data_IF_364211946301
#
_entry.id   IF_364211946301
#
_cell.length_a   1.000
_cell.length_b   1.000
_cell.length_c   1.000
_cell.angle_alpha   90.00
_cell.angle_beta   90.00
_cell.angle_gamma   90.00
#
_symmetry.space_group_name_H-M   'P 1'
#
loop_
_entity.id
_entity.type
_entity.pdbx_description
1 polymer ?
#
# COMPACT_ATOMS: atom_id res chain seq x y z
N UNK A 1 2.34 4.40 -9.63
CA UNK A 1 1.99 4.50 -11.15
C UNK A 1 3.64 4.36 -12.20
N UNK A 2 3.06 4.00 -13.15
CA UNK A 2 4.10 3.48 -14.24
C UNK A 2 4.64 5.03 -14.68
N UNK A 3 5.85 4.82 -15.27
CA UNK A 3 6.71 5.66 -16.00
C UNK A 3 5.98 5.72 -17.31
N UNK A 4 5.49 6.89 -17.63
CA UNK A 4 5.03 7.38 -18.95
C UNK A 4 5.85 6.39 -19.86
N UNK A 5 7.11 6.57 -20.13
CA UNK A 5 8.01 5.52 -21.15
C UNK A 5 7.68 4.17 -21.24
N UNK A 6 7.19 3.77 -20.09
CA UNK A 6 6.83 1.77 -20.32
C UNK A 6 5.77 2.16 -21.51
N UNK A 7 5.37 3.15 -21.69
CA UNK A 7 3.75 2.93 -22.52
C UNK A 7 4.42 3.35 -24.61
N UNK A 8 5.66 3.81 -24.28
CA UNK A 8 6.28 3.41 -25.78
C UNK A 8 7.42 2.68 -25.40
N UNK A 9 7.77 2.22 -24.47
CA UNK A 9 9.60 1.97 -24.61
C UNK A 9 9.37 0.06 -24.26
N UNK A 10 8.09 -0.11 -23.08
CA UNK A 10 7.79 -1.71 -22.62
C UNK A 10 6.35 -1.64 -22.43
N UNK A 11 5.71 -1.34 -23.53
CA UNK A 11 4.07 -1.84 -23.48
C UNK A 11 4.01 -3.24 -23.66
N UNK A 12 5.02 -3.96 -24.19
CA UNK A 12 4.53 -5.19 -24.33
C UNK A 12 4.98 -6.05 -22.90
N UNK A 13 5.64 -5.53 -22.32
CA UNK A 13 6.29 -5.90 -20.69
C UNK A 13 4.97 -5.60 -19.99
N UNK A 14 4.18 -4.23 -20.05
CA UNK A 14 3.25 -3.93 -19.53
C UNK A 14 1.61 -5.24 -20.11
N UNK A 15 1.81 -5.16 -20.56
CA UNK A 15 0.92 -6.24 -21.40
C UNK A 15 0.17 -7.30 -20.82
N UNK A 16 1.95 -7.85 -20.80
CA UNK A 16 2.17 -9.06 -20.25
C UNK A 16 2.57 -9.12 -18.66
N UNK A 17 2.30 -8.12 -18.25
CA UNK A 17 2.13 -7.94 -16.68
C UNK A 17 0.70 -7.89 -16.28
N UNK A 18 0.16 -7.37 -17.20
CA UNK A 18 -1.79 -7.47 -17.08
C UNK A 18 -2.04 -8.70 -17.43
N UNK A 19 -2.06 -10.05 -18.78
CA UNK A 19 -2.04 -10.96 -18.47
C UNK A 19 -1.36 -12.12 -17.84
N UNK A 20 -0.53 -11.65 -17.28
CA UNK A 20 -0.36 -12.56 -16.05
C UNK A 20 -1.13 -12.66 -14.97
N UNK A 21 -1.87 -10.90 -14.52
CA UNK A 21 -2.65 -10.48 -13.22
C UNK A 21 -4.27 -11.06 -13.99
N UNK A 22 -4.42 -11.80 -15.01
CA UNK A 22 -5.96 -11.88 -15.44
C UNK A 22 -6.86 -10.66 -16.13
N UNK A 23 -5.88 -9.55 -16.37
CA UNK A 23 -6.74 -8.20 -16.32
C UNK A 23 -6.72 -7.65 -17.68
N UNK A 24 -5.30 -7.97 -18.23
CA UNK A 24 -5.41 -7.84 -20.11
C UNK A 24 -6.39 -7.16 -20.74
N UNK A 25 -7.41 -8.14 -20.90
CA UNK A 25 -8.80 -8.12 -21.77
C UNK A 25 -9.63 -6.62 -20.95
N UNK A 26 -9.83 -7.00 -19.76
CA UNK A 26 -10.25 -5.67 -19.30
C UNK A 26 -9.78 -4.35 -19.16
N UNK A 27 -8.11 -3.96 -19.05
CA UNK A 27 -7.46 -3.05 -19.18
C UNK A 27 -6.72 -2.83 -20.47
N UNK A 28 -6.93 -3.52 -21.87
CA UNK A 28 -6.24 -3.36 -23.20
C UNK A 28 -6.90 -1.64 -23.70
N UNK A 29 -7.93 -1.45 -23.68
CA UNK A 29 -8.64 0.22 -23.68
C UNK A 29 -7.45 0.84 -23.07
N UNK A 30 -7.60 1.14 -22.02
CA UNK A 30 -6.86 1.93 -20.73
C UNK A 30 -5.52 1.67 -21.12
N UNK A 31 -4.97 0.55 -21.79
CA UNK A 31 -3.15 0.98 -21.77
C UNK A 31 -3.17 1.48 -23.28
N UNK A 32 -3.85 1.11 -24.42
CA UNK A 32 -4.02 2.11 -25.51
C UNK A 32 -4.52 3.43 -25.58
N UNK A 33 -5.28 3.74 -24.63
CA UNK A 33 -5.56 5.58 -25.07
C UNK A 33 -4.40 5.84 -23.94
N UNK A 34 -3.28 5.15 -23.49
CA UNK A 34 -2.29 5.79 -22.66
C UNK A 34 -1.06 5.63 -23.65
N UNK A 35 -1.25 4.69 -24.75
CA UNK A 35 -0.41 4.77 -25.48
C UNK A 35 -0.29 5.99 -26.18
N UNK A 36 -1.56 6.47 -27.21
CA UNK A 36 -2.13 7.19 -27.56
C UNK A 36 -1.38 8.70 -27.15
N UNK A 37 -2.02 9.26 -26.11
CA UNK A 37 -1.75 10.35 -25.28
C UNK A 37 -0.24 10.48 -24.99
N UNK A 38 0.59 9.48 -24.73
CA UNK A 38 2.22 9.35 -24.64
C UNK A 38 2.41 9.92 -26.00
N UNK A 39 2.09 9.57 -27.01
CA UNK A 39 2.66 9.93 -28.18
C UNK A 39 1.94 11.53 -28.94
N UNK A 40 0.54 11.52 -28.45
CA UNK A 40 0.27 13.12 -28.61
C UNK A 40 0.66 13.94 -27.53
N UNK A 41 1.40 13.91 -26.71
CA UNK A 41 2.19 14.33 -25.50
C UNK A 41 3.42 14.80 -25.80
N UNK A 42 4.44 13.81 -26.67
CA UNK A 42 5.44 14.00 -27.24
C UNK A 42 5.15 15.06 -28.41
N UNK A 43 4.32 14.77 -29.29
CA UNK A 43 3.61 15.74 -30.30
C UNK A 43 3.96 16.84 -29.90
N UNK A 44 3.04 17.31 -29.12
CA UNK A 44 2.98 18.30 -28.47
C UNK A 44 4.06 19.37 -27.86
N UNK A 45 5.08 18.79 -27.21
CA UNK A 45 5.84 19.06 -26.48
C UNK A 45 7.05 19.56 -27.82
N UNK A 46 7.60 18.49 -28.52
CA UNK A 46 8.44 18.88 -29.93
C UNK A 46 7.47 20.26 -30.41
N UNK A 47 6.57 20.17 -30.80
CA UNK A 47 5.51 21.70 -31.44
C UNK A 47 5.79 23.02 -30.72
N UNK A 48 5.75 22.50 -28.84
CA UNK A 48 5.85 23.49 -28.48
C UNK A 48 7.25 24.35 -28.57
N UNK A 49 8.24 23.32 -28.19
CA UNK A 49 9.84 23.37 -28.25
C UNK A 49 9.99 24.18 -29.35
N UNK A 50 9.62 23.72 -30.95
CA UNK A 50 9.93 24.42 -32.29
C UNK A 50 9.53 25.74 -32.05
N UNK A 51 8.44 26.02 -31.87
CA UNK A 51 7.81 27.65 -31.50
C UNK A 51 8.34 28.61 -30.29
N UNK A 52 8.98 27.83 -29.57
CA UNK A 52 9.49 28.97 -28.61
C UNK A 52 10.95 29.48 -29.09
N UNK A 53 11.95 27.90 -29.95
CA UNK A 53 12.89 28.86 -30.64
C UNK A 53 13.09 29.76 -31.78
N UNK A 54 11.63 29.30 -32.79
CA UNK A 54 11.26 30.31 -33.30
C UNK A 54 11.02 32.08 -33.05
N UNK A 55 10.26 32.12 -31.69
CA UNK A 55 10.02 33.18 -30.90
C UNK A 55 10.88 33.98 -30.77
N UNK A 56 12.07 32.86 -30.17
CA UNK A 56 13.32 33.41 -29.33
C UNK A 56 14.59 33.91 -30.38
N UNK A 57 14.04 33.59 -31.72
CA UNK A 57 15.44 34.04 -33.12
C UNK A 57 14.43 35.34 -33.54
N UNK A 58 12.70 35.34 -33.82
CA UNK A 58 12.13 36.43 -34.10
C UNK A 58 12.39 37.63 -32.87
N UNK A 59 12.60 37.20 -31.75
CA UNK A 59 12.88 38.33 -30.80
C UNK A 59 14.68 38.88 -30.88
N UNK A 60 15.16 37.89 -31.35
CA UNK A 60 16.90 38.00 -31.60
C UNK A 60 16.82 39.16 -32.95
N UNK A 61 16.04 38.88 -34.36
CA UNK A 61 16.06 39.74 -35.27
C UNK A 61 15.48 41.17 -34.95
N UNK A 62 14.22 41.84 -33.77
CA UNK A 62 13.97 42.81 -33.46
C UNK A 62 14.53 43.27 -33.45
N UNK A 63 15.22 42.63 -32.11
CA UNK A 63 16.45 43.65 -31.29
C UNK A 63 17.72 43.94 -32.51
N UNK A 64 18.16 43.15 -33.41
CA UNK A 64 19.19 43.48 -34.09
C UNK A 64 18.42 44.35 -35.36
N UNK A 65 17.62 44.63 -35.85
CA UNK A 65 16.58 45.91 -37.03
C UNK A 65 16.49 47.05 -35.69
N UNK A 66 16.22 47.31 -34.39
CA UNK A 66 16.35 48.29 -33.59
C UNK A 66 17.22 48.91 -33.45
N UNK A 67 18.18 48.07 -33.61
CA UNK A 67 19.77 48.43 -33.24
C UNK A 67 20.08 49.49 -34.42
N UNK A 68 19.31 49.19 -35.52
CA UNK A 68 19.92 49.61 -36.86
C UNK A 68 19.26 50.71 -37.49
N UNK A 69 18.10 50.86 -36.53
CA UNK A 69 16.80 51.80 -36.74
C UNK A 69 16.30 51.37 -38.20
N UNK A 70 16.02 50.49 -38.21
CA UNK A 70 15.02 49.57 -39.15
C UNK A 70 13.74 49.64 -38.32
N UNK A 71 12.71 49.30 -39.30
CA UNK A 71 11.34 49.00 -38.90
C UNK A 71 11.29 47.53 -38.14
N UNK A 72 10.48 46.98 -37.30
CA UNK A 72 10.52 45.70 -36.62
C UNK A 72 8.98 45.75 -36.41
N UNK A 73 8.11 46.67 -36.94
CA UNK A 73 6.20 46.38 -36.75
C UNK A 73 5.48 44.81 -37.09
N UNK A 74 6.44 44.13 -38.23
CA UNK A 74 6.29 42.83 -39.19
C UNK A 74 6.84 42.01 -38.25
N UNK A 75 7.84 41.58 -37.28
CA UNK A 75 8.31 40.80 -36.66
C UNK A 75 8.02 40.86 -34.81
N UNK A 76 7.58 42.45 -34.72
CA UNK A 76 6.51 42.38 -33.49
C UNK A 76 5.59 41.43 -33.78
N UNK A 77 4.40 42.11 -34.82
CA UNK A 77 2.76 41.35 -35.07
C UNK A 77 3.53 39.66 -34.78
N UNK A 78 4.61 38.93 -35.78
CA UNK A 78 4.78 37.55 -35.45
C UNK A 78 5.65 37.07 -34.72
N UNK A 79 5.91 37.89 -33.52
CA UNK A 79 5.93 37.53 -32.44
C UNK A 79 4.69 37.14 -31.35
N UNK A 80 3.61 37.99 -31.56
CA UNK A 80 2.69 38.00 -30.93
C UNK A 80 1.74 36.41 -31.30
N UNK A 81 1.88 36.53 -32.66
CA UNK A 81 1.61 35.41 -32.97
C UNK A 81 2.00 33.99 -32.55
N UNK A 82 3.51 34.16 -32.02
CA UNK A 82 3.78 32.79 -31.96
C UNK A 82 3.50 32.97 -30.42
N UNK A 83 3.32 34.16 -29.98
CA UNK A 83 3.22 33.51 -28.45
C UNK A 83 1.70 33.11 -28.17
N UNK A 84 0.84 33.41 -28.64
CA UNK A 84 -0.81 32.83 -29.01
C UNK A 84 -0.37 31.14 -29.14
N UNK A 85 0.14 30.87 -30.09
CA UNK A 85 0.40 29.60 -30.39
C UNK A 85 0.91 29.04 -29.65
N UNK A 86 1.67 29.29 -28.91
CA UNK A 86 2.31 28.74 -27.91
C UNK A 86 2.02 28.40 -26.60
N UNK A 87 0.99 29.51 -26.14
CA UNK A 87 -0.12 29.40 -24.88
C UNK A 87 -0.98 28.26 -25.46
N UNK A 88 -1.38 28.30 -26.85
CA UNK A 88 -2.63 26.96 -27.36
C UNK A 88 -1.43 26.07 -27.07
N UNK A 89 -0.50 25.60 -27.66
CA UNK A 89 0.14 24.13 -27.32
C UNK A 89 -0.03 23.68 -26.26
N UNK A 90 0.49 24.76 -24.97
CA UNK A 90 1.26 24.54 -23.69
C UNK A 90 -0.49 24.22 -23.15
N UNK A 91 -1.66 24.59 -23.15
CA UNK A 91 -2.83 24.35 -22.64
C UNK A 91 -3.52 23.29 -23.49
N UNK A 92 -2.99 23.16 -24.39
CA UNK A 92 -3.59 21.35 -25.13
C UNK A 92 -2.67 20.34 -24.47
N UNK A 93 -1.23 20.85 -24.45
CA UNK A 93 -0.42 19.43 -23.69
C UNK A 93 -0.59 19.24 -21.63
N UNK A 94 -1.21 20.38 -21.10
CA UNK A 94 -1.43 20.44 -19.74
C UNK A 94 -2.75 19.30 -19.95
N UNK A 95 -3.75 19.73 -21.28
CA UNK A 95 -5.05 18.64 -20.68
C UNK A 95 -4.57 16.96 -21.20
N UNK A 96 -3.54 16.73 -22.20
CA UNK A 96 -2.86 15.66 -22.40
C UNK A 96 -2.14 15.31 -20.99
N UNK A 97 -1.64 16.09 -20.89
CA UNK A 97 -0.87 15.40 -19.41
C UNK A 97 -1.73 15.18 -18.19
N UNK A 98 -2.78 15.64 -18.04
CA UNK A 98 -3.58 15.48 -17.01
C UNK A 98 -4.45 14.25 -17.31
N UNK A 99 -5.08 13.84 -18.59
CA UNK A 99 -5.93 12.98 -18.57
C UNK A 99 -4.42 11.39 -18.69
N UNK A 100 -3.31 11.41 -19.54
CA UNK A 100 -2.25 10.46 -19.24
C UNK A 100 -1.69 10.38 -17.48
N UNK A 101 -1.82 11.10 -16.86
CA UNK A 101 -1.98 10.64 -15.75
C UNK A 101 -2.56 10.27 -14.88
N UNK A 102 -4.18 10.43 -15.07
CA UNK A 102 -5.46 9.45 -14.67
C UNK A 102 -5.77 8.13 -14.97
N UNK A 103 -5.08 8.49 -16.60
CA UNK A 103 -5.09 6.73 -17.08
C UNK A 103 -4.23 6.03 -16.44
N UNK A 104 -2.86 6.24 -16.52
CA UNK A 104 -1.72 5.55 -15.29
C UNK A 104 -1.76 5.06 -14.38
N UNK A 105 -3.01 5.63 -13.53
CA UNK A 105 -3.65 5.84 -11.63
C UNK A 105 -4.46 4.39 -11.90
N UNK A 106 -4.80 4.06 -12.92
CA UNK A 106 -5.93 3.02 -13.53
C UNK A 106 -5.52 1.61 -13.15
N UNK A 107 -3.54 1.76 -14.02
CA UNK A 107 -3.03 0.77 -14.44
C UNK A 107 -2.66 -0.06 -13.38
N UNK A 108 -2.50 -1.27 -13.09
CA UNK A 108 -1.94 -2.10 -11.66
C UNK A 108 -0.84 -2.07 -11.96
N UNK A 109 0.53 -2.50 -10.68
CA UNK A 109 1.54 -2.62 -11.47
C UNK A 109 1.94 -3.68 -11.72
N UNK A 110 3.44 -4.14 -12.33
CA UNK A 110 3.72 -5.10 -13.06
C UNK A 110 4.41 -6.02 -12.17
N UNK A 111 3.97 -7.30 -12.30
CA UNK A 111 4.30 -8.29 -11.43
C UNK A 111 6.07 -8.77 -11.29
N UNK A 112 6.70 -8.84 -10.15
CA UNK A 112 8.11 -9.50 -10.36
C UNK A 112 8.21 -11.06 -11.52
N UNK A 113 9.41 -11.08 -11.76
CA UNK A 113 9.75 -12.22 -12.81
C UNK A 113 8.96 -13.34 -11.96
N UNK A 114 9.46 -13.56 -10.53
CA UNK A 114 9.31 -14.81 -9.61
C UNK A 114 8.43 -14.88 -9.59
N UNK A 115 7.07 -13.89 -9.52
CA UNK A 115 5.57 -14.13 -9.25
C UNK A 115 4.95 -15.16 -10.19
N UNK A 116 4.17 -16.12 -9.45
CA UNK A 116 3.48 -17.13 -10.75
C UNK A 116 2.47 -16.28 -11.38
N UNK A 117 2.27 -16.43 -12.42
CA UNK A 117 1.01 -16.21 -13.21
C UNK A 117 -0.62 -16.94 -12.62
N UNK A 118 -1.52 -15.98 -13.38
CA UNK A 118 -2.64 -16.59 -12.68
C UNK A 118 -3.52 -15.97 -11.38
N UNK A 119 -4.72 -16.19 -10.97
CA UNK A 119 -5.40 -16.25 -9.53
C UNK A 119 -4.99 -17.02 -8.55
N UNK A 120 -5.47 -16.75 -7.43
CA UNK A 120 -5.50 -17.33 -6.17
C UNK A 120 -4.91 -19.04 -6.02
N UNK A 121 -5.55 -19.99 -6.75
CA UNK A 121 -5.42 -21.25 -7.16
C UNK A 121 -4.14 -21.51 -7.47
N UNK A 122 -2.83 -20.35 -8.21
CA UNK A 122 -1.32 -20.57 -8.35
C UNK A 122 -0.73 -20.03 -7.31
N UNK A 123 -1.17 -19.70 -6.02
CA UNK A 123 -0.46 -19.16 -4.90
C UNK A 123 0.48 -20.35 -4.34
N UNK A 124 1.68 -20.10 -4.10
CA UNK A 124 2.77 -21.22 -3.88
C UNK A 124 3.48 -21.26 -2.07
N UNK A 125 3.13 -21.90 -1.04
CA UNK A 125 3.69 -22.30 0.08
C UNK A 125 4.53 -22.11 -0.10
N UNK A 126 5.75 -21.33 0.36
CA UNK A 126 7.12 -21.25 0.56
C UNK A 126 7.97 -21.51 1.68
N UNK A 127 6.97 -21.45 2.91
CA UNK A 127 7.67 -21.95 4.20
C UNK A 127 6.53 -22.12 5.15
N UNK A 128 6.82 -22.97 5.94
CA UNK A 128 5.66 -23.54 7.33
C UNK A 128 6.72 -23.42 8.65
N UNK A 129 5.82 -23.34 9.56
CA UNK A 129 6.53 -23.08 10.66
C UNK A 129 5.47 -23.31 12.15
N UNK A 130 5.81 -24.36 12.82
CA UNK A 130 4.57 -24.96 13.93
C UNK A 130 4.33 -25.92 13.58
N UNK A 131 3.57 -26.39 14.52
CA UNK A 131 2.79 -27.81 14.52
C UNK A 131 1.20 -27.12 14.48
N UNK A 132 0.63 -26.96 13.65
CA UNK A 132 -0.95 -27.39 13.80
C UNK A 132 -2.04 -27.84 14.92
N UNK A 133 -2.35 -27.17 15.89
CA UNK A 133 -3.27 -28.00 16.87
C UNK A 133 -4.33 -28.72 15.94
N UNK A 134 -4.69 -29.92 16.26
CA UNK A 134 -5.97 -30.32 15.72
C UNK A 134 -7.17 -29.47 15.62
N UNK A 135 -8.09 -29.48 15.28
CA UNK A 135 -9.58 -28.81 15.21
C UNK A 135 -10.32 -29.58 16.10
N UNK A 136 -9.99 -31.16 16.88
CA UNK A 136 -10.74 -31.96 17.50
C UNK A 136 -10.98 -31.46 19.03
N UNK A 137 -12.16 -30.83 19.07
CA UNK A 137 -12.31 -30.38 20.27
C UNK A 137 -11.82 -28.94 20.94
N UNK A 138 -11.72 -28.48 20.17
CA UNK A 138 -11.53 -26.75 19.92
C UNK A 138 -12.97 -25.66 19.88
N UNK A 139 -12.84 -24.98 20.35
CA UNK A 139 -14.02 -24.33 20.85
C UNK A 139 -13.76 -22.97 19.82
N UNK A 140 -14.77 -22.39 19.16
CA UNK A 140 -14.74 -21.02 18.05
C UNK A 140 -14.05 -20.01 19.22
N UNK A 141 -13.29 -19.10 18.32
CA UNK A 141 -12.92 -17.95 19.18
C UNK A 141 -14.03 -16.87 19.49
N UNK A 142 -15.12 -16.79 18.77
CA UNK A 142 -16.47 -16.34 19.34
C UNK A 142 -17.00 -16.91 20.11
N UNK A 143 -17.11 -17.71 20.53
CA UNK A 143 -18.15 -18.61 22.06
C UNK A 143 -16.73 -18.38 23.17
N UNK A 144 -15.32 -18.98 22.74
CA UNK A 144 -14.68 -18.53 24.31
C UNK A 144 -14.98 -16.71 24.48
N UNK A 145 -14.93 -16.31 23.23
CA UNK A 145 -14.78 -14.57 23.78
C UNK A 145 -16.09 -14.16 24.60
N UNK A 146 -17.16 -14.98 23.97
CA UNK A 146 -18.65 -14.48 24.47
C UNK A 146 -18.56 -15.02 26.04
N UNK A 147 -18.16 -16.21 26.44
CA UNK A 147 -18.24 -17.54 27.43
C UNK A 147 -17.17 -16.91 28.13
N UNK A 148 -16.29 -15.67 28.08
CA UNK A 148 -14.93 -15.26 28.96
C UNK A 148 -15.58 -13.75 29.34
N UNK A 149 -16.45 -13.21 28.16
CA UNK A 149 -17.52 -11.81 28.63
C UNK A 149 -16.05 -10.77 28.29
N UNK A 150 -15.04 -11.30 27.07
CA UNK A 150 -14.05 -10.54 26.62
C UNK A 150 -14.49 -10.04 25.31
N UNK A 151 -15.34 -10.83 24.30
CA UNK A 151 -15.80 -10.10 22.90
C UNK A 151 -17.62 -9.90 23.21
N UNK A 152 -17.67 -8.05 23.21
CA UNK A 152 -18.96 -8.32 23.01
C UNK A 152 -19.80 -7.49 21.87
N UNK A 153 -20.20 -8.42 20.68
CA UNK A 153 -20.65 -7.48 19.42
C UNK A 153 -22.05 -7.24 19.32
N UNK A 154 -22.83 -7.90 20.66
CA UNK A 154 -24.16 -7.19 20.35
C UNK A 154 -24.17 -5.61 20.51
N UNK A 155 -23.47 -4.90 21.55
CA UNK A 155 -23.52 -3.80 22.08
C UNK A 155 -22.40 -3.01 21.19
N UNK A 156 -21.39 -3.38 20.62
CA UNK A 156 -20.95 -3.09 19.61
C UNK A 156 -21.87 -2.94 18.43
N UNK A 157 -22.70 -3.56 18.21
CA UNK A 157 -23.58 -3.46 16.79
C UNK A 157 -24.56 -2.83 17.66
N UNK A 158 -25.00 -2.03 18.63
CA UNK A 158 -25.55 -1.04 19.07
C UNK A 158 -24.98 0.18 18.78
N UNK A 159 -23.54 0.55 19.13
CA UNK A 159 -23.06 1.51 19.08
C UNK A 159 -22.42 1.56 17.49
N UNK A 160 -22.26 1.25 16.65
CA UNK A 160 -21.59 1.24 15.12
C UNK A 160 -22.43 0.36 14.32
N UNK A 161 -23.31 -0.33 14.42
CA UNK A 161 -23.69 -1.86 13.29
C UNK A 161 -22.87 -2.59 13.97
N UNK A 162 -23.45 -3.45 12.62
CA UNK A 162 -22.67 -4.98 12.38
C UNK A 162 -21.29 -4.68 11.61
N UNK A 163 -20.30 -5.49 12.44
CA UNK A 163 -19.19 -5.87 11.62
C UNK A 163 -18.25 -5.00 12.45
N UNK A 164 -18.23 -4.41 13.49
CA UNK A 164 -17.36 -3.43 14.52
C UNK A 164 -17.32 -4.65 15.99
N UNK A 165 -16.50 -3.92 16.89
CA UNK A 165 -15.83 -5.29 18.05
C UNK A 165 -16.27 -4.28 19.45
N UNK A 166 -16.06 -5.10 20.52
CA UNK A 166 -16.32 -4.08 21.47
C UNK A 166 -15.22 -5.25 22.57
N UNK A 167 -13.77 -5.16 22.59
CA UNK A 167 -13.27 -5.59 23.57
C UNK A 167 -13.47 -5.19 24.98
N UNK A 168 -13.73 -5.92 26.24
CA UNK A 168 -14.00 -5.62 27.70
C UNK A 168 -13.06 -6.51 28.60
N UNK A 169 -12.80 -5.81 29.62
CA UNK A 169 -11.77 -6.30 30.37
C UNK A 169 -10.35 -6.64 30.43
N UNK A 170 -10.23 -8.22 30.23
CA UNK A 170 -9.33 -8.94 29.82
C UNK A 170 -8.79 -8.57 28.23
N UNK A 171 -10.00 -8.94 27.41
CA UNK A 171 -9.80 -8.55 26.18
C UNK A 171 -9.46 -7.18 26.22
N UNK A 172 -10.13 -6.13 26.20
CA UNK A 172 -9.32 -4.89 26.21
C UNK A 172 -8.22 -4.85 26.64
N UNK A 173 -7.58 -5.53 27.76
CA UNK A 173 -6.00 -5.78 28.20
C UNK A 173 -5.23 -6.46 27.27
N UNK A 174 -5.90 -7.28 26.63
CA UNK A 174 -5.28 -8.24 25.35
C UNK A 174 -4.63 -7.24 24.31
N UNK A 175 -5.56 -6.54 23.53
CA UNK A 175 -5.39 -6.10 22.34
C UNK A 175 -4.48 -4.91 23.21
N UNK A 176 -4.70 -4.44 24.16
CA UNK A 176 -3.37 -3.43 24.38
C UNK A 176 -1.98 -3.91 24.71
N UNK A 177 -2.35 -5.12 25.28
CA UNK A 177 -0.52 -5.94 25.35
C UNK A 177 -0.08 -6.25 23.81
N UNK A 178 -0.97 -6.86 23.03
CA UNK A 178 -0.86 -6.72 21.73
C UNK A 178 0.03 -5.71 20.93
N UNK A 179 -0.22 -4.63 21.14
CA UNK A 179 0.08 -3.26 20.76
C UNK A 179 1.64 -3.25 21.43
N UNK A 180 1.43 -2.72 22.42
CA UNK A 180 2.92 -2.75 23.14
C UNK A 180 3.83 -3.64 22.93
N UNK A 181 3.30 -4.49 22.74
CA UNK A 181 4.41 -6.25 22.22
C UNK A 181 5.32 -6.18 20.85
N UNK A 182 3.95 -5.83 20.22
CA UNK A 182 4.26 -5.67 18.41
C UNK A 182 5.62 -4.03 18.18
N UNK A 183 4.73 -3.47 18.64
CA UNK A 183 5.72 -2.02 18.74
C UNK A 183 7.29 -2.40 19.51
N UNK A 184 6.81 -2.64 20.90
CA UNK A 184 8.41 -3.03 21.04
C UNK A 184 9.39 -4.17 20.66
N UNK A 185 8.65 -5.06 20.33
CA UNK A 185 9.59 -6.31 19.46
C UNK A 185 9.82 -5.41 18.04
N UNK A 186 9.33 -4.80 16.98
CA UNK A 186 10.14 -4.26 16.05
C UNK A 186 11.04 -3.07 16.49
N UNK A 187 10.84 -2.42 17.31
CA UNK A 187 11.43 -1.07 17.63
C UNK A 187 13.15 -1.14 18.18
N UNK A 188 13.05 -2.55 19.04
CA UNK A 188 13.57 -2.98 19.56
C UNK A 188 15.18 -4.32 19.20
N UNK A 189 14.18 -5.09 18.38
CA UNK A 189 15.10 -6.56 18.56
C UNK A 189 14.93 -6.07 16.90
N UNK A 190 13.43 -5.24 16.03
CA UNK A 190 13.72 -5.18 14.09
C UNK A 190 14.88 -3.72 14.00
N UNK A 191 14.98 -2.91 14.86
CA UNK A 191 15.64 -1.53 13.83
C UNK A 191 14.70 -0.74 13.77
N UNK A 192 13.20 -0.50 13.93
CA UNK A 192 12.61 0.13 13.01
C UNK A 192 12.06 1.81 14.28
N UNK A 193 12.21 2.67 12.95
CA UNK A 193 11.86 3.64 13.39
C UNK A 193 10.33 4.06 14.03
N UNK A 194 10.14 3.91 15.63
CA UNK A 194 8.85 4.16 15.74
C UNK A 194 7.93 5.02 15.22
N UNK A 195 6.80 5.14 14.60
CA UNK A 195 6.03 6.42 14.73
C UNK A 195 4.59 6.70 14.71
N UNK A 196 4.16 7.77 15.14
CA UNK A 196 2.59 7.66 15.53
C UNK A 196 1.97 8.68 14.25
N UNK A 197 1.58 8.16 13.27
CA UNK A 197 0.72 8.94 12.17
C UNK A 197 -0.54 9.08 12.71
N UNK A 198 -1.31 10.11 11.76
CA UNK A 198 -2.62 10.69 11.78
C UNK A 198 -3.78 9.98 10.95
N UNK A 199 -4.37 9.47 11.30
CA UNK A 199 -5.50 8.44 10.96
C UNK A 199 -6.45 9.04 10.09
N UNK A 200 -6.42 10.12 9.57
CA UNK A 200 -7.38 10.87 9.18
C UNK A 200 -5.76 11.41 7.89
N UNK A 201 -6.85 11.63 6.84
CA UNK A 201 -5.18 11.41 5.22
C UNK A 201 -6.09 12.18 4.17
N UNK A 202 -5.49 12.97 3.76
CA UNK A 202 -5.61 14.12 2.13
C UNK A 202 -5.80 12.72 1.25
N UNK A 203 -6.79 12.67 0.42
CA UNK A 203 -6.71 12.20 -1.12
C UNK A 203 -5.54 11.61 -1.97
N UNK A 204 -4.53 13.17 -1.65
CA UNK A 204 -3.48 12.96 -2.42
C UNK A 204 -2.47 11.76 -1.48
N UNK A 205 -2.74 11.42 -0.34
CA UNK A 205 -2.18 10.57 0.62
C UNK A 205 -2.46 9.42 0.23
N UNK A 206 -3.73 8.99 -0.11
CA UNK A 206 -4.49 8.03 -0.88
C UNK A 206 -4.01 7.73 -2.38
N UNK A 207 -4.11 8.41 -3.25
CA UNK A 207 -3.46 8.37 -4.16
C UNK A 207 -2.33 7.91 -4.23
N UNK A 208 -1.36 8.39 -3.30
CA UNK A 208 -0.09 8.19 -3.51
C UNK A 208 0.68 6.61 -3.06
N UNK A 209 -0.63 5.92 -2.27
CA UNK A 209 -0.26 4.69 -1.91
C UNK A 209 -1.06 3.73 -3.09
N UNK A 210 -1.83 4.20 -3.80
CA UNK A 210 -3.11 3.30 -4.45
C UNK A 210 -4.11 3.04 -4.13
N UNK A 211 -4.32 3.01 -2.81
CA UNK A 211 -5.72 3.36 -2.92
C UNK A 211 -6.92 4.29 -3.54
N UNK A 212 -6.80 5.16 -4.05
CA UNK A 212 -7.78 5.80 -4.60
C UNK A 212 -6.71 6.17 -6.21
N UNK A 213 -7.66 6.10 -7.18
CA UNK A 213 -9.26 6.44 -7.43
C UNK A 213 -9.52 4.39 -7.31
N UNK A 214 -9.00 4.06 -7.45
CA UNK A 214 -9.97 2.12 -7.38
C UNK A 214 -10.64 2.06 -6.51
N UNK A 215 -10.08 2.60 -5.45
CA UNK A 215 -10.69 1.62 -4.34
C UNK A 215 -11.44 3.20 -3.07
N UNK A 216 -12.34 3.66 -3.99
CA UNK A 216 -12.32 4.75 -3.77
C UNK A 216 -14.05 4.09 -2.78
N UNK A 217 -15.09 3.65 -2.85
CA UNK A 217 -16.23 2.98 -2.55
C UNK A 217 -16.36 2.08 -1.21
N UNK A 218 -14.38 1.66 -1.27
CA UNK A 218 -14.06 0.69 -0.34
C UNK A 218 -13.89 2.00 0.88
N UNK A 219 -13.48 3.06 1.06
CA UNK A 219 -13.09 4.08 1.85
C UNK A 219 -13.69 4.94 2.43
N UNK A 220 -13.89 4.99 3.77
CA UNK A 220 -14.22 5.95 5.04
C UNK A 220 -14.01 7.16 4.52
N UNK A 221 -14.81 8.06 4.18
CA UNK A 221 -14.44 9.67 3.88
C UNK A 221 -15.25 10.73 4.84
N UNK A 222 -14.71 11.42 5.14
CA UNK A 222 -15.27 12.67 6.20
C UNK A 222 -17.05 13.54 5.12
N UNK A 223 -17.07 14.36 5.57
CA UNK A 223 -18.37 15.21 5.36
C UNK A 223 -18.05 16.66 5.26
N UNK A 224 -18.18 17.20 3.88
CA UNK A 224 -17.16 18.29 3.75
C UNK A 224 -15.61 18.73 3.94
N UNK A 225 -14.78 17.88 4.24
CA UNK A 225 -13.29 17.99 3.98
C UNK A 225 -13.44 16.35 3.02
N UNK A 226 -12.27 16.88 2.37
CA UNK A 226 -11.71 15.87 1.29
C UNK A 226 -10.80 14.93 2.63
N UNK A 227 -11.03 14.47 3.10
CA UNK A 227 -10.52 13.34 4.21
C UNK A 227 -11.04 12.03 4.23
N UNK A 228 -9.93 10.94 4.56
CA UNK A 228 -10.33 9.69 4.45
C UNK A 228 -9.65 9.67 6.14
N UNK A 229 -10.52 7.95 6.39
CA UNK A 229 -10.07 7.44 7.48
C UNK A 229 -9.24 6.01 6.94
N UNK A 230 -7.84 5.83 7.04
CA UNK A 230 -6.91 5.28 7.15
C UNK A 230 -7.25 3.77 6.42
N UNK A 231 -6.73 2.84 6.02
CA UNK A 231 -7.64 1.37 5.96
C UNK A 231 -5.98 0.93 6.50
N UNK A 232 -5.15 1.46 6.44
CA UNK A 232 -3.67 0.63 7.07
C UNK A 232 -3.05 1.87 7.01
N UNK A 233 -1.90 1.66 8.27
CA UNK A 233 -0.81 2.90 8.63
C UNK A 233 0.08 3.18 7.41
N UNK A 234 0.05 2.02 6.41
CA UNK A 234 0.98 2.39 5.24
C UNK A 234 0.49 3.69 4.48
N UNK A 235 -0.29 4.07 4.33
CA UNK A 235 -0.78 5.20 3.76
C UNK A 235 0.20 6.38 4.31
N UNK A 236 -0.16 6.87 5.71
CA UNK A 236 0.74 7.61 6.42
C UNK A 236 1.98 8.00 6.15
N UNK A 237 2.15 6.76 6.85
CA UNK A 237 4.04 6.26 6.54
C UNK A 237 4.46 6.53 5.73
N UNK A 238 4.05 6.06 3.85
CA UNK A 238 4.72 5.82 3.48
C UNK A 238 4.16 7.10 2.63
N UNK A 239 3.41 8.57 2.97
CA UNK A 239 3.58 9.84 2.41
C UNK A 239 4.25 10.90 3.35
N UNK A 240 5.19 10.47 4.36
CA UNK A 240 6.12 11.03 4.93
C UNK A 240 6.82 11.78 4.11
N UNK A 241 7.10 11.33 3.67
CA UNK A 241 8.47 11.90 2.49
C UNK A 241 8.05 12.04 1.03
N UNK A 242 6.84 12.28 1.20
CA UNK A 242 5.98 13.06 -0.62
C UNK A 242 6.58 14.12 -0.84
N UNK A 243 6.88 14.30 -1.95
CA UNK A 243 7.71 15.20 -2.36
C UNK A 243 8.84 15.24 -2.14
N UNK A 244 9.58 14.43 -1.79
CA UNK A 244 11.33 14.79 -1.25
C UNK A 244 11.88 13.89 -1.81
N UNK A 245 13.28 14.62 -2.01
CA UNK A 245 14.48 13.93 -2.14
C UNK A 245 15.52 13.10 -1.26
N UNK A 246 15.15 11.83 -0.69
CA UNK A 246 16.25 11.44 0.35
C UNK A 246 17.74 11.22 0.28
N UNK A 247 18.75 11.53 1.41
CA UNK A 247 20.15 11.12 0.73
C UNK A 247 20.30 9.43 0.52
N UNK A 248 20.94 9.18 -0.42
CA UNK A 248 21.07 7.48 -0.70
C UNK A 248 21.65 7.09 0.37
N UNK A 249 22.45 7.59 0.84
CA UNK A 249 22.99 6.90 2.64
C UNK A 249 21.57 6.89 3.59
N UNK A 250 20.99 7.34 3.62
CA UNK A 250 19.47 6.96 4.48
C UNK A 250 18.84 6.22 4.50
N UNK A 251 19.10 5.30 3.06
CA UNK A 251 18.39 4.32 2.83
C UNK A 251 19.22 2.77 3.19
N UNK A 252 18.84 1.39 3.44
CA UNK A 252 17.13 1.37 3.92
C UNK A 252 17.11 2.43 5.25
N UNK A 253 15.71 2.24 5.01
CA UNK A 253 14.92 2.93 6.06
C UNK A 253 13.82 2.67 6.60
N UNK A 254 13.57 1.65 7.99
CA UNK A 254 12.42 1.18 8.34
C UNK A 254 11.65 1.98 9.29
N UNK A 255 9.89 1.57 9.10
CA UNK A 255 9.27 2.62 10.13
C UNK A 255 8.17 1.72 10.83
N UNK A 256 7.76 2.00 12.23
CA UNK A 256 6.60 0.48 12.58
C UNK A 256 5.53 1.92 13.36
N UNK A 257 4.22 1.85 12.77
CA UNK A 257 3.66 2.15 13.34
C UNK A 257 2.18 1.60 13.76
N UNK A 258 1.77 1.92 14.81
CA UNK A 258 0.29 1.60 14.92
C UNK A 258 -0.88 2.39 14.53
N UNK A 259 -1.85 1.99 14.10
CA UNK A 259 -3.20 2.50 13.85
C UNK A 259 -4.24 2.12 14.36
N UNK A 260 -5.20 2.36 14.00
CA UNK A 260 -7.04 2.08 13.80
C UNK A 260 -6.73 1.77 11.84
N UNK A 261 -7.31 0.79 11.67
CA UNK A 261 -7.67 0.98 10.11
C UNK A 261 -8.99 0.38 10.52
N UNK A 262 -9.40 1.18 8.96
CA UNK A 262 -10.92 1.08 8.35
C UNK A 262 -11.61 1.39 6.87
N UNK A 263 -12.21 -0.20 7.42
CA UNK A 263 -12.37 -0.74 5.60
C UNK A 263 -14.27 -0.81 5.41
N UNK A 264 -14.70 -0.46 4.63
CA UNK A 264 -15.95 -0.82 4.37
C UNK A 264 -15.99 -2.42 3.80
N UNK A 265 -15.13 -2.70 3.68
CA UNK A 265 -15.52 -4.14 2.89
C UNK A 265 -16.61 -4.16 1.84
N UNK A 266 -17.48 -3.43 1.26
CA UNK A 266 -18.01 -3.18 0.19
C UNK A 266 -17.88 -4.49 -0.64
N UNK A 267 -17.19 -5.46 -0.71
CA UNK A 267 -16.81 -6.59 -1.92
C UNK A 267 -16.89 -7.60 -0.88
N UNK A 268 -17.30 -7.89 0.74
CA UNK A 268 -17.15 -8.74 1.24
C UNK A 268 -18.61 -9.90 1.44
N UNK A 269 -19.68 -9.33 0.77
CA UNK A 269 -20.55 -10.66 0.95
C UNK A 269 -20.52 -12.11 0.18
N UNK A 270 -20.97 -13.15 1.30
CA UNK A 270 -20.59 -14.40 1.53
C UNK A 270 -18.90 -14.90 1.75
N UNK A 271 -18.00 -14.41 2.46
CA UNK A 271 -16.92 -14.37 2.58
C UNK A 271 -17.32 -14.48 4.30
N UNK A 272 -16.50 -15.22 4.95
CA UNK A 272 -16.38 -15.37 6.38
C UNK A 272 -16.62 -14.59 7.19
N UNK A 273 -17.66 -14.06 7.68
CA UNK A 273 -17.59 -12.84 8.59
C UNK A 273 -17.94 -12.98 9.79
N UNK A 274 -18.02 -14.14 10.46
CA UNK A 274 -18.07 -14.60 12.04
C UNK A 274 -17.16 -14.47 12.79
N UNK A 275 -17.81 -13.96 14.45
CA UNK A 275 -16.66 -13.34 15.16
C UNK A 275 -16.25 -12.37 15.05
N UNK A 276 -14.71 -11.95 15.11
CA UNK A 276 -14.11 -11.00 14.35
C UNK A 276 -12.77 -11.50 13.63
N UNK A 277 -13.67 -11.63 12.35
CA UNK A 277 -12.77 -12.19 11.14
C UNK A 277 -12.29 -10.89 10.24
N UNK A 278 -13.80 -10.98 10.71
CA UNK A 278 -13.56 -9.36 9.17
C UNK A 278 -14.87 -8.33 9.64
N UNK A 279 -14.30 -7.26 10.26
CA UNK A 279 -14.18 -6.06 10.90
C UNK A 279 -14.29 -4.56 10.28
N UNK A 280 -15.07 -3.65 10.44
CA UNK A 280 -14.81 -2.31 9.68
C UNK A 280 -14.12 -1.98 10.33
N UNK A 281 -13.90 -1.73 11.71
CA UNK A 281 -12.76 -0.74 12.35
C UNK A 281 -11.30 -2.40 13.07
N UNK A 282 -10.03 -1.99 12.65
CA UNK A 282 -9.32 -3.12 13.99
C UNK A 282 -8.22 -2.16 13.85
N UNK A 283 -7.22 -2.77 14.73
CA UNK A 283 -6.57 -2.66 15.08
C UNK A 283 -4.71 -3.00 14.36
N UNK A 284 -3.65 -2.81 13.96
CA UNK A 284 -2.89 -3.26 13.08
C UNK A 284 -1.98 -2.78 13.49
N UNK A 285 -0.67 -3.05 13.73
CA UNK A 285 0.61 -2.80 14.03
C UNK A 285 1.24 -2.53 12.31
N UNK A 286 1.68 -2.01 11.69
CA UNK A 286 2.44 -1.85 10.32
C UNK A 286 4.05 -1.62 10.14
N UNK A 287 4.58 -2.35 9.31
CA UNK A 287 6.25 -1.98 8.94
C UNK A 287 6.46 -1.65 7.67
N UNK A 288 6.79 -0.56 7.28
CA UNK A 288 6.97 0.37 6.40
C UNK A 288 8.80 0.51 6.30
N UNK A 289 8.75 0.15 4.68
CA UNK A 289 10.45 0.07 4.11
C UNK A 289 10.78 1.07 3.19
N UNK A 290 11.67 1.94 2.97
CA UNK A 290 12.14 2.69 1.77
C UNK A 290 13.54 1.96 1.85
N UNK A 291 13.42 1.71 0.32
CA UNK A 291 15.00 1.28 -0.52
C UNK A 291 15.40 1.59 -1.96
N UNK A 292 16.19 1.19 -1.98
CA UNK A 292 17.10 1.26 -3.54
C UNK A 292 16.37 0.07 -4.15
N UNK A 293 16.26 0.44 -5.62
CA UNK A 293 15.93 -0.89 -6.29
C UNK A 293 16.44 -1.83 -6.39
N UNK A 294 17.68 -1.92 -6.05
CA UNK A 294 18.91 -2.97 -5.93
C UNK A 294 18.99 -3.90 -4.43
N UNK A 295 18.50 -2.85 -3.52
CA UNK A 295 18.21 -3.92 -2.31
C UNK A 295 17.17 -4.23 -1.73
N UNK A 296 15.59 -3.70 -2.64
CA UNK A 296 14.24 -4.27 -2.11
C UNK A 296 14.18 -5.30 -2.20
N UNK A 297 14.50 -6.20 -2.95
CA UNK A 297 14.48 -8.07 -2.52
C UNK A 297 14.27 -8.23 -0.96
N UNK A 298 15.71 -8.05 -1.14
CA UNK A 298 16.56 -8.04 0.25
C UNK A 298 15.47 -7.65 1.38
N UNK A 299 14.78 -6.33 0.92
CA UNK A 299 14.06 -5.72 2.07
C UNK A 299 12.85 -6.42 2.35
N UNK A 300 12.12 -7.24 1.12
CA UNK A 300 10.79 -7.87 1.45
C UNK A 300 11.27 -9.09 2.38
N UNK A 301 12.23 -9.88 1.84
CA UNK A 301 12.71 -10.92 2.88
C UNK A 301 12.70 -10.57 3.96
N UNK A 302 13.12 -9.53 4.32
CA UNK A 302 13.78 -9.13 5.90
C UNK A 302 12.59 -8.84 6.50
N UNK A 303 11.86 -7.99 6.24
CA UNK A 303 10.63 -7.68 7.03
C UNK A 303 9.29 -8.82 6.76
N UNK A 304 9.47 -9.52 6.07
CA UNK A 304 8.54 -11.06 5.95
C UNK A 304 8.87 -11.93 7.27
N UNK A 305 10.84 -11.40 7.62
CA UNK A 305 11.10 -12.53 8.51
C UNK A 305 10.56 -11.75 9.93
N UNK A 306 10.45 -10.69 10.01
CA UNK A 306 10.10 -9.43 10.56
C UNK A 306 8.73 -9.70 11.12
N UNK A 307 7.62 -10.18 10.26
CA UNK A 307 6.44 -10.08 10.52
C UNK A 307 6.48 -11.80 11.33
N UNK A 308 7.23 -12.33 10.83
CA UNK A 308 6.94 -14.00 11.15
C UNK A 308 7.51 -14.63 12.50
N UNK A 309 8.57 -13.66 12.93
CA UNK A 309 8.82 -13.20 14.08
C UNK A 309 7.73 -12.72 15.11
N UNK A 310 7.20 -12.28 14.67
CA UNK A 310 6.31 -11.89 15.44
C UNK A 310 4.95 -13.31 15.93
N UNK A 311 4.88 -13.90 15.51
CA UNK A 311 3.70 -15.08 15.44
C UNK A 311 4.59 -16.31 15.88
N UNK A 312 5.89 -16.36 15.69
CA UNK A 312 6.85 -17.33 16.37
C UNK A 312 6.89 -17.11 18.07
N UNK A 313 7.27 -15.64 18.20
CA UNK A 313 7.25 -15.38 19.88
C UNK A 313 5.72 -15.21 20.28
N UNK A 314 4.79 -15.86 19.63
CA UNK A 314 3.34 -15.83 20.28
C UNK A 314 3.51 -17.16 20.20
N UNK A 315 4.20 -18.41 19.97
CA UNK A 315 4.11 -19.98 19.22
C UNK A 315 2.55 -20.36 18.63
N UNK A 316 2.11 -19.34 17.51
CA UNK A 316 1.40 -19.68 16.46
C UNK A 316 1.82 -20.39 15.18
N UNK A 317 1.08 -20.97 15.00
CA UNK A 317 1.76 -21.90 14.07
C UNK A 317 1.58 -21.19 12.53
N UNK A 318 1.78 -20.82 11.48
CA UNK A 318 1.95 -20.10 10.51
C UNK A 318 2.58 -20.96 8.84
N UNK A 319 1.94 -20.39 8.15
CA UNK A 319 2.84 -20.76 6.40
C UNK A 319 3.18 -19.65 5.60
N UNK A 320 4.14 -19.65 5.42
CA UNK A 320 4.22 -17.89 4.45
C UNK A 320 3.98 -18.37 3.05
N UNK A 321 2.81 -17.87 2.16
CA UNK A 321 2.44 -17.63 1.13
C UNK A 321 2.81 -16.69 -0.02
N UNK A 322 3.68 -17.55 -1.32
CA UNK A 322 3.67 -16.36 -2.23
C UNK A 322 2.49 -16.16 -3.15
N UNK A 323 2.11 -15.16 -2.92
CA UNK A 323 0.89 -14.81 -4.18
C UNK A 323 0.92 -14.74 -5.54
N UNK A 324 0.12 -15.54 -6.77
CA UNK A 324 0.23 -15.05 -7.84
C UNK A 324 -0.38 -14.02 -8.46
N UNK A 325 -0.01 -13.80 -9.30
CA UNK A 325 0.08 -12.03 -9.83
C UNK A 325 -1.54 -11.50 -9.92
N UNK A 326 -2.45 -12.62 -10.17
CA UNK A 326 -3.82 -12.15 -9.82
C UNK A 326 -4.22 -11.69 -8.69
N UNK A 327 -3.76 -12.62 -7.62
CA UNK A 327 -3.93 -12.82 -6.14
C UNK A 327 -3.62 -11.26 -5.36
N UNK A 328 -2.67 -10.62 -6.15
CA UNK A 328 -1.19 -9.67 -5.58
C UNK A 328 -1.97 -8.75 -5.47
N UNK A 329 -1.95 -7.45 -4.54
CA UNK A 329 -2.74 -6.62 -4.49
C UNK A 329 -2.36 -5.12 -5.64
N UNK A 330 -3.38 -4.47 -6.27
CA UNK A 330 -3.30 -3.49 -7.15
C UNK A 330 -1.92 -2.87 -7.75
N UNK A 331 -0.87 -2.27 -6.38
CA UNK A 331 -0.09 -1.68 -5.99
C UNK A 331 0.98 -2.47 -6.48
N UNK A 332 0.82 -3.80 -5.54
CA UNK A 332 1.60 -4.64 -5.45
C UNK A 332 2.50 -5.20 -6.57
N UNK A 333 4.23 -5.26 -6.62
CA UNK A 333 4.80 -6.25 -7.67
C UNK A 333 4.92 -7.65 -7.13
N UNK A 334 4.99 -7.59 -5.91
CA UNK A 334 5.70 -9.10 -5.29
C UNK A 334 4.92 -8.98 -3.71
N UNK A 335 3.76 -10.08 -3.39
CA UNK A 335 3.34 -10.00 -2.14
C UNK A 335 3.79 -11.43 -1.49
N UNK A 336 3.83 -11.77 -0.14
CA UNK A 336 4.01 -12.67 0.99
C UNK A 336 2.85 -12.39 1.77
N UNK A 337 2.00 -13.71 1.67
CA UNK A 337 1.09 -13.48 3.13
C UNK A 337 1.13 -14.54 4.03
N UNK A 338 1.32 -14.21 5.79
CA UNK A 338 1.64 -15.17 6.61
C UNK A 338 0.11 -15.74 7.03
N UNK A 339 -0.11 -16.61 6.70
CA UNK A 339 -1.48 -17.42 7.24
C UNK A 339 -1.21 -18.10 8.50
N UNK A 340 -2.22 -18.08 9.52
CA UNK A 340 -1.98 -18.51 10.99
C UNK A 340 -3.01 -19.73 10.87
N UNK A 341 -2.95 -20.44 11.92
CA UNK A 341 -4.12 -22.04 11.69
C UNK A 341 -5.13 -21.22 12.91
N UNK A 342 -6.23 -21.60 12.72
CA UNK A 342 -6.87 -21.45 13.58
C UNK A 342 -7.79 -22.35 14.07
N UNK A 343 -7.73 -23.54 14.76
CA UNK A 343 -8.28 -24.36 14.93
C UNK A 343 -9.84 -24.74 15.12
N UNK A 344 -10.54 -23.46 15.81
CA UNK A 344 -11.69 -23.48 15.86
C UNK A 344 -12.50 -23.04 14.61
N UNK A 345 -12.00 -22.19 13.82
CA UNK A 345 -12.48 -22.27 12.30
C UNK A 345 -12.22 -23.13 11.55
N UNK A 346 -11.08 -24.07 11.92
CA UNK A 346 -10.68 -24.33 11.19
C UNK A 346 -9.65 -24.30 9.03
N UNK A 347 -9.25 -23.69 9.84
CA UNK A 347 -8.66 -22.42 8.56
C UNK A 347 -7.28 -22.32 8.62
N UNK A 348 -6.98 -21.74 8.03
CA UNK A 348 -5.31 -20.75 7.63
C UNK A 348 -6.07 -19.49 7.70
N UNK A 349 -5.57 -18.53 8.52
CA UNK A 349 -6.05 -16.70 8.30
C UNK A 349 -4.86 -16.03 8.21
N UNK A 350 -4.83 -15.39 7.15
CA UNK A 350 -4.33 -14.07 6.75
C UNK A 350 -4.49 -13.04 7.86
N UNK A 351 -2.68 -13.37 8.76
CA UNK A 351 -2.71 -12.18 9.57
C UNK A 351 -1.43 -10.91 9.36
N UNK A 352 -1.03 -11.15 8.29
CA UNK A 352 0.01 -10.39 7.70
C UNK A 352 -0.09 -10.53 6.25
N UNK A 353 0.18 -9.16 5.50
CA UNK A 353 0.80 -9.21 4.14
C UNK A 353 1.67 -8.48 3.84
N UNK A 354 3.08 -8.86 3.22
CA UNK A 354 3.99 -8.49 3.00
C UNK A 354 4.19 -8.13 1.59
N UNK A 355 4.57 -6.70 1.49
CA UNK A 355 4.66 -6.41 -0.22
C UNK A 355 5.31 -5.84 -0.81
N UNK A 356 6.26 -5.70 -2.02
CA UNK A 356 7.20 -5.03 -2.42
C UNK A 356 6.37 -4.25 -3.73
N UNK A 357 6.27 -3.07 -3.78
CA UNK A 357 5.98 -1.95 -4.88
C UNK A 357 6.72 -1.18 -5.58
N UNK A 358 7.51 -1.91 -5.57
CA UNK A 358 8.32 -0.98 -6.65
C UNK A 358 8.88 0.22 -6.30
N UNK A 359 9.38 0.94 -7.43
CA UNK A 359 9.08 2.42 -7.84
C UNK A 359 7.48 3.37 -7.98
N UNK A 360 6.54 2.03 -7.69
CA UNK A 360 5.06 2.60 -8.02
C UNK A 360 4.42 3.41 -7.30
N UNK A 361 4.62 3.28 -5.93
CA UNK A 361 3.92 4.37 -5.32
C UNK A 361 5.05 5.31 -5.05
N UNK A 362 6.30 5.12 -5.35
CA UNK A 362 7.19 6.51 -4.78
C UNK A 362 6.73 7.60 -5.95
N UNK A 363 6.49 6.59 -7.11
CA UNK A 363 6.07 7.81 -8.18
C UNK A 363 4.54 8.32 -8.39
N UNK A 364 4.02 7.54 -7.42
CA UNK A 364 2.56 8.33 -7.01
C UNK A 364 2.75 9.64 -6.28
N UNK A 365 3.34 9.27 -5.00
CA UNK A 365 3.82 9.96 -3.84
C UNK A 365 5.53 11.06 -4.26
N UNK A 366 5.99 11.07 -5.45
CA UNK A 366 7.28 11.93 -5.84
C UNK A 366 7.92 11.56 -5.02
N UNK A 367 8.48 10.46 -4.81
CA UNK A 367 9.25 10.31 -3.32
C UNK A 367 10.72 9.75 -3.85
N UNK A 368 11.50 10.92 -3.88
CA UNK A 368 13.18 9.84 -4.64
C UNK A 368 14.27 9.70 -3.87
N UNK A 369 15.25 9.81 -4.34
CA UNK A 369 16.84 9.42 -3.71
C UNK A 369 17.99 10.11 -4.50
N UNK A 370 19.17 10.54 -3.81
CA UNK A 370 20.27 10.65 -4.54
C UNK A 370 21.27 10.05 -4.19
N UNK A 371 21.61 9.23 -5.26
CA UNK A 371 22.67 7.61 -4.45
C UNK A 371 23.65 8.33 -4.07
N UNK A 372 24.31 9.32 -5.09
CA UNK A 372 25.61 9.60 -4.55
C UNK A 372 25.54 11.42 -5.00
N UNK A 373 26.75 12.16 -4.21
CA UNK A 373 26.81 13.55 -4.71
C UNK A 373 26.98 13.48 -6.45
N UNK A 374 26.11 14.73 -7.07
CA UNK A 374 26.05 14.98 -8.33
C UNK A 374 25.29 13.96 -9.36
N UNK A 375 24.97 12.86 -8.55
CA UNK A 375 23.93 12.17 -9.07
C UNK A 375 22.67 12.39 -9.32
N UNK A 376 21.92 11.73 -10.22
CA UNK A 376 20.46 12.20 -10.52
C UNK A 376 19.43 11.41 -9.28
N UNK A 377 18.76 12.05 -9.08
CA UNK A 377 17.66 11.41 -8.58
C UNK A 377 16.75 10.27 -9.13
N UNK A 378 16.95 9.25 -8.08
CA UNK A 378 16.31 7.95 -8.31
C UNK A 378 14.78 7.63 -7.32
N UNK A 379 13.27 7.61 -8.14
CA UNK A 379 12.72 6.85 -7.26
C UNK A 379 13.20 5.75 -6.31
N UNK A 380 12.69 5.69 -4.97
CA UNK A 380 13.04 4.81 -3.86
C UNK A 380 11.79 3.62 -4.09
N UNK A 381 12.04 2.84 -3.53
CA UNK A 381 11.29 1.52 -3.56
C UNK A 381 10.44 1.15 -2.40
N UNK A 382 9.20 1.19 -2.25
CA UNK A 382 8.94 1.35 -1.01
C UNK A 382 7.87 0.06 -0.61
N UNK A 383 7.72 -0.67 0.35
CA UNK A 383 7.54 -1.76 0.81
C UNK A 383 6.57 -1.83 2.19
N UNK A 384 5.76 -2.49 2.68
CA UNK A 384 5.15 -2.55 3.36
C UNK A 384 4.69 -3.89 4.16
N UNK A 385 4.34 -3.99 5.41
CA UNK A 385 3.49 -5.58 5.92
C UNK A 385 3.62 -5.01 7.45
N UNK A 386 2.07 -6.28 7.72
CA UNK A 386 1.86 -6.09 8.92
C UNK A 386 2.92 -6.90 9.88
N UNK A 387 3.06 -6.33 11.15
CA UNK A 387 3.37 -6.58 11.90
C UNK A 387 2.45 -6.83 13.27
N UNK A 388 1.91 -7.61 13.19
CA UNK A 388 0.67 -8.06 12.56
C UNK A 388 -1.15 -7.33 12.51
N UNK A 389 -2.17 -7.77 11.75
CA UNK A 389 -3.27 -7.27 12.24
C UNK A 389 -3.96 -8.12 13.76
N UNK A 390 -4.91 -7.22 14.71
CA UNK A 390 -4.67 -8.05 15.63
C UNK A 390 -6.13 -8.74 16.02
N UNK A 391 -6.98 -8.71 14.98
CA UNK A 391 -8.42 -9.54 15.13
C UNK A 391 -7.93 -11.26 14.74
N UNK A 392 -7.38 -11.75 13.80
CA UNK A 392 -7.24 -12.71 13.23
C UNK A 392 -5.82 -13.68 14.28
N UNK A 393 -5.01 -12.64 15.03
CA UNK A 393 -4.33 -12.56 15.70
C UNK A 393 -4.75 -13.56 16.94
N UNK A 394 -5.75 -12.88 17.65
CA UNK A 394 -6.54 -12.86 18.80
C UNK A 394 -7.47 -13.72 18.52
N UNK A 395 -8.12 -14.59 17.39
CA UNK A 395 -9.05 -15.40 16.97
C UNK A 395 -7.94 -16.64 17.42
N UNK A 396 -6.52 -16.39 16.62
CA UNK A 396 -5.30 -17.79 16.91
C UNK A 396 -5.27 -18.00 18.30
N UNK A 397 -5.16 -16.81 19.25
CA UNK A 397 -4.46 -17.27 20.41
C UNK A 397 -5.63 -17.88 21.15
N UNK A 398 -6.77 -17.42 21.21
CA UNK A 398 -8.23 -17.83 22.12
C UNK A 398 -8.15 -19.43 21.38
N UNK A 399 -8.24 -19.58 20.26
CA UNK A 399 -8.04 -21.26 19.65
C UNK A 399 -7.16 -22.06 19.95
N UNK A 400 -5.69 -21.23 19.89
CA UNK A 400 -4.65 -22.32 20.53
C UNK A 400 -4.33 -22.57 21.85
N UNK A 401 -4.22 -21.53 22.51
CA UNK A 401 -4.40 -21.30 24.07
C UNK A 401 -5.39 -21.47 25.49
N UNK A 402 -6.60 -22.03 24.42
CA UNK A 402 -7.94 -22.30 25.65
C UNK A 402 -7.65 -23.75 26.32
N UNK A 403 -8.37 -23.94 27.36
CA UNK A 403 -8.23 -24.97 28.31
C UNK A 403 -9.16 -25.75 28.82
N UNK A 404 -9.55 -26.68 28.98
CA UNK A 404 -10.77 -27.90 29.24
C UNK A 404 -11.57 -26.92 30.18
N UNK A 405 -10.63 -26.48 31.17
CA UNK A 405 -11.91 -25.56 32.51
C UNK A 405 -12.84 -24.56 31.32
N UNK A 406 -12.73 -24.19 30.04
CA UNK A 406 -13.09 -22.55 29.47
C UNK A 406 -11.89 -21.44 29.78
N UNK A 407 -10.56 -21.57 30.36
CA UNK A 407 -9.45 -20.22 30.41
C UNK A 407 -9.25 -20.18 29.21
N UNK A 408 -8.09 -19.36 28.97
CA UNK A 408 -7.25 -19.02 27.63
C UNK A 408 -5.61 -18.81 28.52
N UNK A 409 -4.67 -19.66 28.40
CA UNK A 409 -3.41 -19.67 29.02
C UNK A 409 -2.89 -18.44 27.82
N UNK A 410 -2.12 -17.14 28.33
CA UNK A 410 -1.43 -16.18 27.75
C UNK A 410 -0.42 -16.62 27.20
N UNK A 411 0.26 -16.56 25.96
CA UNK A 411 1.40 -17.11 25.50
C UNK A 411 2.50 -16.29 26.07
N UNK A 412 3.53 -16.76 26.71
CA UNK A 412 4.55 -16.14 27.35
C UNK A 412 5.16 -15.27 27.24
N UNK A 413 5.31 -14.31 25.81
CA UNK A 413 5.44 -13.07 25.29
C UNK A 413 4.96 -12.25 25.56
N UNK A 414 3.51 -12.58 25.68
CA UNK A 414 2.29 -11.39 26.56
C UNK A 414 2.14 -11.81 27.63
N UNK A 415 2.54 -12.20 28.62
CA UNK A 415 2.41 -12.00 30.09
C UNK A 415 2.87 -10.97 30.67
N UNK A 416 4.05 -10.49 30.70
CA UNK A 416 4.70 -8.97 30.95
C UNK A 416 4.03 -7.63 30.67
N UNK A 417 2.97 -8.27 29.14
CA UNK A 417 2.21 -7.01 29.09
C UNK A 417 0.70 -6.65 29.43
N UNK A 418 0.11 -8.24 29.85
CA UNK A 418 -1.34 -8.59 30.28
C UNK A 418 -1.18 -8.98 31.61
N UNK A 419 -0.18 -9.10 32.42
CA UNK A 419 0.21 -9.02 33.85
C UNK A 419 -0.90 -10.37 34.53
N UNK A 420 -0.79 -11.09 33.58
CA UNK A 420 -1.57 -12.41 34.41
C UNK A 420 -1.30 -13.75 33.29
N UNK A 421 -1.26 -14.81 33.65
CA UNK A 421 -0.91 -16.05 33.28
C UNK A 421 -2.08 -16.81 32.53
N UNK A 422 -3.26 -16.25 32.85
CA UNK A 422 -4.97 -16.82 31.92
C UNK A 422 -5.48 -15.32 31.44
N UNK A 423 -6.61 -15.53 31.03
CA UNK A 423 -7.63 -15.19 30.79
C UNK A 423 -9.14 -16.25 31.11
N UNK A 424 -9.64 -15.65 32.28
CA UNK A 424 -10.87 -15.66 32.67
C UNK A 424 -10.59 -16.45 33.83
#
# INVERSE_FOLDING_TARGET
>A
MHDPRVLREQVDLLRDGLRRRGVLDTLAPTVDRGVELERDRRTLIQATEERKAARNANSQEVARRKRNNESADDLIAHGKALGDEIAKLERDLDAVESELQRTLLEIPNIPLPQVPAGGEDQNVIVREWGTPRPRDGVVPHWEIGAALGIIDLERASKVSGSGFVVYRAAGARLIRSLLNFFMDLHREEHGYEEVWPPQLVTRASMTGTGQLPKFEDDAYGTRGDDLFLIPTAEVPVTNLYRDEILEGQALPRGFVAYSKCFRREAGSAGKDTRGILRTHEFDKVELVRYASADDSGAQLELLTRHAETALERLGIPYRRKLLAAGDTGFSSAMTYDLEAWAPGVGAWLEVSSCSNFTDYQARRANIRYRPGKGEKPRFVHTLNGSGLAFPRTVACILEHYQQADGSVTVPDALRPYVGADRLG
#
